data_IF_223645048089
#
_entry.id   IF_223645048089
#
_cell.length_a   1.000
_cell.length_b   1.000
_cell.length_c   1.000
_cell.angle_alpha   90.00
_cell.angle_beta   90.00
_cell.angle_gamma   90.00
#
_symmetry.space_group_name_H-M   'P 1'
#
loop_
_entity.id
_entity.type
_entity.pdbx_description
1 polymer ?
#
# COMPACT_ATOMS: atom_id res chain seq x y z
N UNK A 1 43.57 54.17 13.07
CA UNK A 1 42.86 54.96 12.04
C UNK A 1 41.22 54.63 11.89
N UNK A 2 40.77 55.57 12.41
CA UNK A 2 39.42 55.41 13.20
C UNK A 2 38.60 55.56 11.32
N UNK A 3 38.15 54.34 10.57
CA UNK A 3 37.28 54.32 9.65
C UNK A 3 35.87 54.37 10.08
N UNK A 4 35.30 55.88 9.34
CA UNK A 4 33.96 56.09 9.13
C UNK A 4 33.58 55.02 8.46
N UNK A 5 32.39 54.83 8.87
CA UNK A 5 31.76 53.99 7.90
C UNK A 5 31.14 54.30 6.46
N UNK A 6 31.27 53.45 5.81
CA UNK A 6 31.34 53.58 3.99
C UNK A 6 29.57 54.09 4.21
N UNK A 7 29.21 55.06 4.29
CA UNK A 7 28.00 55.81 4.12
C UNK A 7 27.37 54.91 2.82
N UNK A 8 26.04 54.33 2.76
CA UNK A 8 25.39 53.68 1.78
C UNK A 8 25.18 54.86 0.52
N UNK A 9 25.23 54.79 -0.60
CA UNK A 9 24.88 55.60 -2.20
C UNK A 9 23.49 55.55 -1.76
N UNK A 10 23.15 57.27 -1.67
CA UNK A 10 21.69 58.31 -1.53
C UNK A 10 21.15 57.44 -2.94
N UNK A 11 19.98 56.79 -2.58
CA UNK A 11 18.62 56.28 -3.23
C UNK A 11 18.11 57.50 -3.79
N UNK A 12 18.22 57.11 -5.22
CA UNK A 12 17.33 58.40 -5.97
C UNK A 12 16.36 58.04 -6.13
N UNK A 13 15.56 59.41 -6.43
CA UNK A 13 13.86 59.03 -6.37
C UNK A 13 13.51 58.13 -7.66
N UNK A 14 14.46 57.88 -9.00
CA UNK A 14 14.08 57.18 -10.01
C UNK A 14 14.31 55.75 -9.67
N UNK A 15 15.51 55.74 -8.37
CA UNK A 15 15.59 53.62 -8.34
C UNK A 15 14.38 53.46 -7.49
N UNK A 16 13.62 54.30 -6.78
CA UNK A 16 12.72 53.93 -5.52
C UNK A 16 11.16 54.04 -6.81
N UNK A 17 11.05 54.57 -7.72
CA UNK A 17 10.46 54.33 -8.83
C UNK A 17 10.28 52.79 -9.42
N UNK A 18 11.78 52.45 -9.97
CA UNK A 18 11.70 51.17 -10.61
C UNK A 18 11.96 49.95 -9.15
N UNK A 19 11.77 50.39 -7.91
CA UNK A 19 12.03 49.07 -7.16
C UNK A 19 10.32 49.58 -6.84
N UNK A 20 9.43 50.35 -6.63
CA UNK A 20 8.00 49.86 -6.96
C UNK A 20 7.11 49.15 -8.32
N UNK A 21 7.74 49.56 -9.43
CA UNK A 21 7.48 48.54 -10.19
C UNK A 21 7.61 46.80 -10.05
N UNK A 22 9.11 46.52 -9.76
CA UNK A 22 9.58 45.74 -9.32
C UNK A 22 8.88 44.85 -8.65
N UNK A 23 8.03 45.51 -7.40
CA UNK A 23 7.29 45.04 -6.19
C UNK A 23 5.59 44.52 -7.00
N UNK A 24 5.50 45.50 -7.82
CA UNK A 24 3.90 45.28 -8.46
C UNK A 24 3.80 43.92 -9.41
N UNK A 25 4.69 44.01 -10.26
CA UNK A 25 4.52 42.91 -11.08
C UNK A 25 5.46 41.54 -11.12
N UNK A 26 6.81 41.85 -10.38
CA UNK A 26 7.74 40.93 -10.06
C UNK A 26 7.26 40.10 -8.70
N UNK A 27 6.64 40.37 -7.72
CA UNK A 27 5.97 39.78 -6.61
C UNK A 27 4.86 38.80 -7.13
N UNK A 28 4.02 39.10 -7.99
CA UNK A 28 3.03 38.35 -8.56
C UNK A 28 3.06 36.86 -9.41
N UNK A 29 4.56 37.39 -9.92
CA UNK A 29 5.07 35.99 -10.68
C UNK A 29 5.90 34.97 -10.12
N UNK A 30 6.70 35.60 -8.92
CA UNK A 30 7.40 35.23 -7.70
C UNK A 30 6.36 34.26 -6.97
N UNK A 31 5.08 34.67 -6.37
CA UNK A 31 4.24 34.07 -6.00
C UNK A 31 3.65 32.82 -6.56
N UNK A 32 3.62 33.04 -7.85
CA UNK A 32 2.84 32.14 -8.58
C UNK A 32 3.74 30.81 -9.06
N UNK A 33 4.52 31.10 -9.22
CA UNK A 33 5.81 30.04 -9.38
C UNK A 33 5.95 29.46 -8.09
N UNK A 34 5.80 30.33 -6.83
CA UNK A 34 6.32 29.17 -5.52
C UNK A 34 4.55 28.53 -4.86
N UNK A 35 3.72 28.67 -5.44
CA UNK A 35 2.51 28.09 -5.44
C UNK A 35 2.48 26.65 -6.20
N UNK A 36 3.03 27.44 -7.35
CA UNK A 36 3.11 25.88 -8.32
C UNK A 36 4.19 24.96 -7.64
N UNK A 37 5.14 25.07 -7.30
CA UNK A 37 6.05 24.46 -6.27
C UNK A 37 5.78 23.52 -5.24
N UNK A 38 4.74 24.32 -4.46
CA UNK A 38 3.77 23.96 -3.16
C UNK A 38 3.40 22.91 -3.76
N UNK A 39 2.15 23.05 -4.68
CA UNK A 39 1.34 22.17 -4.91
C UNK A 39 2.11 21.15 -6.08
N UNK A 40 3.06 21.02 -6.44
CA UNK A 40 3.64 19.97 -6.92
C UNK A 40 4.25 19.35 -6.13
N UNK A 41 4.39 19.97 -5.23
CA UNK A 41 5.10 19.24 -3.40
C UNK A 41 4.34 18.61 -2.32
N UNK A 42 3.12 19.00 -2.76
CA UNK A 42 2.06 18.59 -1.89
C UNK A 42 1.26 17.04 -2.56
N UNK A 43 1.85 17.26 -4.04
CA UNK A 43 0.92 16.12 -5.03
C UNK A 43 1.76 14.64 -4.64
N UNK A 44 3.73 15.42 -5.14
CA UNK A 44 4.49 14.17 -4.82
C UNK A 44 4.41 13.29 -3.29
N UNK A 45 4.32 14.37 -2.25
CA UNK A 45 4.17 13.87 -0.66
C UNK A 45 2.59 13.46 -0.72
N UNK A 46 1.83 13.54 -1.16
CA UNK A 46 0.22 12.59 -0.92
C UNK A 46 0.15 11.36 -1.85
N UNK A 47 0.91 11.49 -2.93
CA UNK A 47 1.42 10.12 -4.01
C UNK A 47 1.87 9.17 -3.46
N UNK A 48 3.55 9.65 -2.95
CA UNK A 48 4.72 9.09 -2.07
C UNK A 48 4.14 8.31 -0.62
N UNK A 49 2.84 8.93 -0.15
CA UNK A 49 2.23 8.66 1.00
C UNK A 49 1.29 7.33 0.72
N UNK A 50 0.30 7.91 -0.39
CA UNK A 50 -0.64 7.19 -0.75
C UNK A 50 0.25 5.24 -1.27
N UNK A 51 1.16 5.47 -1.68
CA UNK A 51 2.14 4.33 -2.76
C UNK A 51 2.73 3.52 -1.03
N UNK A 52 3.23 4.22 -0.06
CA UNK A 52 4.03 3.66 1.32
C UNK A 52 2.49 2.88 1.90
N UNK A 53 1.43 3.51 1.53
CA UNK A 53 -0.22 2.81 2.42
C UNK A 53 0.04 1.88 1.57
N UNK A 54 0.03 1.51 0.25
CA UNK A 54 -0.59 0.51 -0.46
C UNK A 54 0.32 -0.88 -0.26
N UNK A 55 1.54 0.20 -0.45
CA UNK A 55 3.12 -1.29 0.18
C UNK A 55 2.92 -1.85 1.36
N UNK A 56 2.62 -0.58 2.15
CA UNK A 56 2.38 -1.62 3.32
C UNK A 56 1.20 -2.62 3.58
N UNK A 57 0.03 -2.22 3.25
CA UNK A 57 -1.32 -2.89 3.22
C UNK A 57 -1.49 -4.01 2.87
N UNK A 58 -0.24 -4.80 1.44
CA UNK A 58 -0.13 -5.25 0.66
C UNK A 58 0.97 -6.36 1.44
N UNK A 59 1.72 -5.70 2.57
CA UNK A 59 2.52 -6.63 3.14
C UNK A 59 1.55 -7.12 4.52
N UNK A 60 0.63 -6.75 4.61
CA UNK A 60 -0.84 -7.19 5.66
C UNK A 60 -0.50 -8.86 5.73
N UNK A 61 -0.12 -9.12 7.44
CA UNK A 61 0.40 -10.43 7.91
C UNK A 61 -1.18 -10.83 7.95
N UNK A 62 -2.40 -11.67 7.51
CA UNK A 62 -2.93 -12.37 7.41
C UNK A 62 -2.37 -13.62 8.54
N UNK A 63 -2.73 -13.60 10.21
CA UNK A 63 -2.35 -15.13 10.70
C UNK A 63 -3.44 -15.63 10.63
N UNK A 64 -3.96 -16.73 10.06
CA UNK A 64 -5.35 -17.68 10.49
C UNK A 64 -4.72 -18.28 11.36
N UNK A 65 -6.10 -17.60 12.63
CA UNK A 65 -6.00 -18.46 14.28
C UNK A 65 -6.79 -20.04 13.73
N UNK A 66 -6.44 -21.67 13.36
CA UNK A 66 -7.08 -22.73 13.48
C UNK A 66 -6.87 -23.27 14.45
N UNK A 67 -8.04 -23.15 15.31
CA UNK A 67 -8.48 -23.63 16.63
C UNK A 67 -9.20 -25.10 16.35
N UNK A 68 -8.19 -26.05 17.39
CA UNK A 68 -8.56 -27.30 17.07
C UNK A 68 -9.47 -27.86 18.05
N UNK A 69 -11.07 -27.91 17.56
CA UNK A 69 -11.78 -28.36 18.70
C UNK A 69 -12.21 -30.14 18.96
N UNK A 70 -11.11 -30.51 19.96
CA UNK A 70 -11.61 -32.06 20.26
C UNK A 70 -13.23 -31.73 21.08
N UNK A 71 -13.48 -33.42 20.29
CA UNK A 71 -14.81 -33.80 20.38
C UNK A 71 -16.13 -33.71 21.89
N UNK A 72 -15.08 -33.16 22.65
CA UNK A 72 -15.36 -33.35 23.99
C UNK A 72 -15.54 -31.72 24.15
N UNK A 73 -14.80 -30.54 23.91
CA UNK A 73 -15.69 -29.28 23.97
C UNK A 73 -14.24 -28.34 24.53
N UNK A 74 -12.55 -29.16 25.01
CA UNK A 74 -12.05 -28.52 25.56
C UNK A 74 -10.51 -28.06 24.64
N UNK A 75 -10.24 -26.24 24.76
CA UNK A 75 -9.11 -25.89 23.99
C UNK A 75 -8.55 -26.09 24.13
N UNK A 76 -7.05 -26.57 23.74
CA UNK A 76 -6.22 -26.97 23.84
C UNK A 76 -5.01 -25.63 22.84
N UNK A 77 -4.03 -25.55 23.69
CA UNK A 77 -2.94 -24.31 23.33
C UNK A 77 -2.93 -23.97 22.03
N UNK A 78 -3.05 -22.50 21.62
CA UNK A 78 -3.16 -21.78 20.46
C UNK A 78 -1.58 -22.00 20.30
N UNK A 79 -1.25 -21.95 19.08
CA UNK A 79 -0.10 -22.14 18.10
C UNK A 79 -0.36 -21.15 17.03
N UNK A 80 0.60 -20.30 16.26
CA UNK A 80 0.49 -19.41 15.30
C UNK A 80 0.88 -20.48 14.05
N UNK A 81 -0.09 -20.62 13.05
CA UNK A 81 -0.36 -21.73 12.07
C UNK A 81 0.97 -21.70 11.28
N UNK A 82 2.19 -22.54 11.65
CA UNK A 82 3.37 -22.26 10.17
C UNK A 82 2.59 -21.40 9.35
N UNK A 83 3.23 -20.48 8.21
CA UNK A 83 2.80 -20.04 7.05
C UNK A 83 3.60 -20.64 6.11
N UNK A 84 4.94 -21.15 6.21
CA UNK A 84 5.57 -22.26 5.73
C UNK A 84 5.32 -23.74 5.63
N UNK A 85 3.93 -24.46 5.48
CA UNK A 85 3.35 -25.87 5.19
C UNK A 85 3.91 -25.90 3.23
N UNK A 86 5.22 -26.72 3.84
CA UNK A 86 5.00 -27.46 3.05
C UNK A 86 4.55 -28.78 1.95
N UNK A 87 3.23 -29.32 1.41
CA UNK A 87 2.61 -30.45 1.80
C UNK A 87 3.49 -31.59 1.22
N UNK A 88 3.93 -33.05 1.61
CA UNK A 88 4.77 -33.91 1.40
C UNK A 88 3.42 -34.33 -0.15
N UNK A 89 4.99 -34.99 -0.53
CA UNK A 89 4.22 -35.94 -1.80
C UNK A 89 3.47 -37.38 -1.45
N UNK A 90 2.87 -37.79 -0.37
CA UNK A 90 1.72 -38.43 0.14
C UNK A 90 0.55 -37.56 -0.15
N UNK A 91 0.76 -36.55 0.73
CA UNK A 91 -0.22 -35.54 0.84
C UNK A 91 -0.98 -35.26 -0.27
N UNK A 92 0.01 -34.86 -1.49
CA UNK A 92 -0.38 -33.78 -2.73
C UNK A 92 -0.78 -35.03 -3.58
N UNK A 93 -0.37 -36.51 -3.37
CA UNK A 93 -0.27 -37.81 -4.03
C UNK A 93 -2.21 -37.85 -3.50
N UNK A 94 -2.48 -37.76 -2.64
CA UNK A 94 -4.05 -37.93 -1.77
C UNK A 94 -4.90 -37.18 -2.24
N UNK A 95 -4.58 -35.97 -2.51
CA UNK A 95 -5.93 -35.19 -2.36
C UNK A 95 -5.47 -34.86 -4.12
N UNK A 96 -5.13 -34.86 -5.12
CA UNK A 96 -5.18 -34.79 -6.51
C UNK A 96 -5.77 -36.17 -6.75
N UNK A 97 -5.59 -37.82 -6.24
CA UNK A 97 -6.19 -38.71 -6.02
C UNK A 97 -7.75 -38.22 -6.14
N UNK A 98 -8.53 -38.06 -5.09
CA UNK A 98 -9.46 -37.56 -4.61
C UNK A 98 -10.05 -36.47 -5.81
N UNK A 99 -9.07 -35.92 -6.00
CA UNK A 99 -9.88 -34.54 -7.27
C UNK A 99 -10.39 -35.36 -8.61
N UNK A 100 -9.32 -36.14 -9.15
CA UNK A 100 -9.77 -36.89 -10.30
C UNK A 100 -10.74 -37.95 -9.76
N UNK A 101 -10.78 -38.65 -8.71
CA UNK A 101 -12.32 -39.19 -8.79
C UNK A 101 -13.37 -38.75 -9.08
N UNK A 102 -13.30 -37.65 -8.02
CA UNK A 102 -14.78 -36.97 -8.04
C UNK A 102 -15.30 -36.48 -9.01
N UNK A 103 -13.84 -35.35 -9.87
CA UNK A 103 -14.38 -34.75 -11.04
C UNK A 103 -14.49 -35.89 -12.28
N UNK A 104 -14.44 -37.28 -12.42
CA UNK A 104 -14.15 -38.13 -13.64
C UNK A 104 -15.21 -39.30 -13.29
N UNK A 105 -15.64 -39.62 -12.01
CA UNK A 105 -16.71 -40.36 -12.09
C UNK A 105 -17.92 -39.74 -12.33
N UNK A 106 -18.36 -41.82 -13.13
CA UNK A 106 -19.37 -41.15 -13.90
C UNK A 106 -20.87 -41.99 -13.06
N UNK A 107 -21.38 -41.31 -11.74
CA UNK A 107 -22.29 -41.92 -10.64
C UNK A 107 -23.76 -41.72 -11.88
N UNK A 108 -24.36 -43.42 -11.48
CA UNK A 108 -25.98 -43.31 -12.19
C UNK A 108 -27.19 -42.19 -11.31
N UNK A 109 -26.75 -41.85 -10.09
CA UNK A 109 -27.02 -40.85 -9.45
C UNK A 109 -27.03 -39.49 -9.22
N UNK A 110 -28.03 -38.40 -9.76
CA UNK A 110 -27.63 -37.21 -10.17
C UNK A 110 -27.30 -36.20 -8.69
N UNK A 111 -27.39 -36.91 -7.31
CA UNK A 111 -27.42 -36.44 -6.42
C UNK A 111 -25.79 -36.30 -6.00
N UNK A 112 -25.55 -37.86 -5.88
CA UNK A 112 -24.06 -37.94 -6.10
C UNK A 112 -22.58 -37.35 -7.64
N UNK A 113 -23.67 -37.22 -8.16
CA UNK A 113 -23.12 -36.15 -9.22
C UNK A 113 -22.75 -34.71 -8.79
N UNK A 114 -23.62 -34.01 -8.36
CA UNK A 114 -23.75 -33.01 -7.34
C UNK A 114 -22.95 -32.55 -5.96
N UNK A 115 -22.78 -33.74 -5.71
CA UNK A 115 -21.78 -33.68 -4.22
C UNK A 115 -20.36 -33.81 -4.78
N UNK A 116 -19.92 -34.79 -5.70
CA UNK A 116 -18.57 -35.08 -6.51
C UNK A 116 -18.02 -33.12 -6.73
N UNK A 117 -18.89 -32.63 -7.79
CA UNK A 117 -18.62 -31.54 -8.20
C UNK A 117 -18.78 -30.61 -7.38
N UNK A 118 -19.72 -30.38 -6.17
CA UNK A 118 -19.14 -29.28 -4.78
C UNK A 118 -17.86 -29.60 -4.17
N UNK A 119 -17.67 -30.98 -4.05
CA UNK A 119 -16.74 -31.58 -2.69
C UNK A 119 -14.67 -31.30 -3.50
N UNK A 120 -14.89 -31.08 -5.24
CA UNK A 120 -13.76 -31.20 -5.79
C UNK A 120 -13.31 -29.29 -5.59
N UNK A 121 -13.94 -28.41 -5.87
CA UNK A 121 -14.11 -27.04 -5.61
C UNK A 121 -13.96 -26.40 -4.05
N UNK A 122 -14.80 -26.93 -3.27
CA UNK A 122 -14.66 -27.31 -1.50
C UNK A 122 -13.10 -26.68 -1.16
#
# INVERSE_FOLDING_TARGET
ATHYGKTPVPETPYQRAAQVWDERIGSARVQAKNWRLMAFGCLILSAGFASALVWQSARGTVVPWVVEVDGRGEARAVEPAMADYQPTDPQIAFHLARFIEQVRSLPADPIVVRQNWLRAYE
#
